data_IF_109171623667
#
_entry.id   IF_109171623667
#
_cell.length_a   1.000
_cell.length_b   1.000
_cell.length_c   1.000
_cell.angle_alpha   90.00
_cell.angle_beta   90.00
_cell.angle_gamma   90.00
#
_symmetry.space_group_name_H-M   'P 1'
#
loop_
_entity.id
_entity.type
_entity.pdbx_description
1 polymer ?
#
# COMPACT_ATOMS: atom_id res chain seq x y z
N UNK A 1 41.90 50.01 5.20
CA UNK A 1 41.28 50.35 6.78
C UNK A 1 40.43 50.47 6.33
N UNK A 2 39.15 49.69 6.67
CA UNK A 2 37.52 50.23 6.49
C UNK A 2 37.57 50.65 7.95
N UNK A 3 35.97 52.11 7.49
CA UNK A 3 35.48 52.50 9.01
C UNK A 3 34.73 50.92 9.72
N UNK A 4 34.82 51.05 11.22
CA UNK A 4 33.85 50.39 11.84
C UNK A 4 32.72 50.17 11.19
N UNK A 5 32.12 51.30 10.32
CA UNK A 5 30.69 50.91 10.03
C UNK A 5 30.43 50.01 8.53
N UNK A 6 31.85 50.18 7.71
CA UNK A 6 32.13 49.26 6.51
C UNK A 6 31.96 47.94 7.08
N UNK A 7 32.54 47.34 7.86
CA UNK A 7 32.39 46.07 8.54
C UNK A 7 31.47 45.43 8.82
N UNK A 8 30.59 46.06 9.32
CA UNK A 8 29.14 45.94 10.17
C UNK A 8 28.20 45.40 8.74
N UNK A 9 28.44 46.78 8.08
CA UNK A 9 27.52 46.08 6.71
C UNK A 9 27.81 45.03 5.79
N UNK A 10 29.10 44.70 5.74
CA UNK A 10 29.65 43.82 5.20
C UNK A 10 29.07 42.02 6.30
N UNK A 11 29.54 42.04 7.41
CA UNK A 11 28.70 40.90 8.24
C UNK A 11 27.21 40.63 7.37
N UNK A 12 26.43 41.66 7.88
CA UNK A 12 25.59 41.97 7.47
C UNK A 12 24.85 41.19 6.16
N UNK A 13 25.60 41.96 4.72
CA UNK A 13 25.68 41.26 3.41
C UNK A 13 26.01 39.56 3.53
N UNK A 14 26.85 39.22 4.51
CA UNK A 14 27.37 38.16 4.51
C UNK A 14 26.11 36.80 5.15
N UNK A 15 25.66 37.39 6.24
CA UNK A 15 24.52 36.81 6.72
C UNK A 15 23.10 36.93 5.94
N UNK A 16 22.89 38.02 4.97
CA UNK A 16 21.83 38.09 4.25
C UNK A 16 21.80 36.73 3.03
N UNK A 17 22.99 37.29 2.20
CA UNK A 17 23.45 36.10 1.09
C UNK A 17 23.70 34.65 1.33
N UNK A 18 24.37 34.63 2.53
CA UNK A 18 24.50 32.93 2.67
C UNK A 18 23.72 32.58 3.44
N UNK A 19 23.18 33.01 4.88
CA UNK A 19 22.32 32.75 5.80
C UNK A 19 20.93 32.33 5.02
N UNK A 20 20.19 33.56 4.65
CA UNK A 20 19.09 33.25 4.29
C UNK A 20 18.16 32.47 3.15
N UNK A 21 19.74 31.94 2.07
CA UNK A 21 19.01 30.91 0.94
C UNK A 21 19.53 29.40 1.44
N UNK A 22 20.35 29.52 3.03
CA UNK A 22 20.46 28.03 3.46
C UNK A 22 19.44 28.06 4.24
N UNK A 23 18.79 28.90 4.84
CA UNK A 23 17.31 28.41 6.01
C UNK A 23 16.14 28.34 4.93
N UNK A 24 16.42 29.32 3.54
CA UNK A 24 14.60 28.91 3.23
C UNK A 24 14.89 27.60 2.01
N UNK A 25 16.27 27.05 1.99
CA UNK A 25 16.66 25.61 1.39
C UNK A 25 16.72 24.80 1.94
N UNK A 26 16.84 24.88 3.27
CA UNK A 26 16.70 24.05 4.63
C UNK A 26 15.15 23.26 4.72
N UNK A 27 13.74 24.87 4.87
CA UNK A 27 12.88 24.87 5.01
C UNK A 27 12.17 24.17 3.87
N UNK A 28 12.81 24.66 2.38
CA UNK A 28 11.89 23.75 1.25
C UNK A 28 12.07 22.51 1.31
N UNK A 29 13.35 21.90 1.72
CA UNK A 29 13.55 20.29 1.14
C UNK A 29 12.76 19.87 3.00
N UNK A 30 12.48 20.25 4.05
CA UNK A 30 11.88 20.01 5.06
C UNK A 30 10.48 20.03 4.67
N UNK A 31 10.03 21.15 4.10
CA UNK A 31 8.65 20.94 3.44
C UNK A 31 8.67 20.09 2.65
N UNK A 32 9.67 19.28 1.49
CA UNK A 32 9.19 18.64 0.38
C UNK A 32 9.48 17.59 1.03
N UNK A 33 9.68 17.28 2.42
CA UNK A 33 9.66 15.60 2.48
C UNK A 33 8.61 15.76 3.17
N UNK A 34 7.63 16.66 3.99
CA UNK A 34 6.30 16.45 4.22
C UNK A 34 5.32 16.22 3.28
N UNK A 35 5.62 16.88 2.09
CA UNK A 35 4.94 16.41 0.94
C UNK A 35 4.60 15.24 0.19
N UNK A 36 5.10 13.60 1.25
CA UNK A 36 5.23 12.90 0.69
C UNK A 36 4.07 12.35 1.06
N UNK A 37 3.03 11.43 0.78
CA UNK A 37 2.07 11.08 0.55
C UNK A 37 1.85 10.05 1.67
N UNK A 38 1.13 10.16 3.15
CA UNK A 38 1.30 9.29 4.12
C UNK A 38 1.70 8.19 4.21
N UNK A 39 2.73 7.51 4.38
CA UNK A 39 2.96 6.20 4.24
C UNK A 39 2.00 5.08 4.50
N UNK A 40 1.50 5.34 5.96
CA UNK A 40 0.44 4.63 6.11
C UNK A 40 -0.82 4.54 5.26
N UNK A 41 -1.19 5.88 4.89
CA UNK A 41 -2.00 5.87 3.64
C UNK A 41 -2.06 4.99 2.57
N UNK A 42 -0.88 4.99 1.97
CA UNK A 42 -0.34 4.50 1.01
C UNK A 42 -0.15 2.36 0.66
N UNK A 43 0.57 2.19 2.03
CA UNK A 43 -0.01 0.62 2.53
C UNK A 43 -1.31 0.15 2.30
N UNK A 44 -1.97 1.22 2.94
CA UNK A 44 -3.09 0.90 3.44
C UNK A 44 -4.22 0.78 1.99
N UNK A 45 -3.83 1.63 1.40
CA UNK A 45 -4.56 1.45 0.13
C UNK A 45 -4.13 0.29 -1.04
N UNK A 46 -2.82 -0.36 -0.85
CA UNK A 46 -2.60 -1.34 -1.58
C UNK A 46 -2.91 -2.61 -1.25
N UNK A 47 -3.35 -2.42 0.34
CA UNK A 47 -3.83 -3.50 0.98
C UNK A 47 -5.23 -3.87 0.68
N UNK A 48 -5.82 -2.78 0.98
CA UNK A 48 -7.75 -2.53 0.62
C UNK A 48 -7.63 -3.15 -0.89
N UNK A 49 -6.76 -2.52 -2.02
CA UNK A 49 -6.80 -2.93 -3.72
C UNK A 49 -6.14 -4.25 -3.55
N UNK A 50 -5.73 -4.62 -2.91
CA UNK A 50 -5.51 -6.56 -3.34
C UNK A 50 -6.71 -7.16 -2.55
N UNK A 51 -6.93 -6.89 -1.38
CA UNK A 51 -8.40 -7.06 -0.96
C UNK A 51 -9.90 -7.10 -1.75
N UNK A 52 -9.80 -6.39 -2.34
CA UNK A 52 -10.85 -5.95 -3.13
C UNK A 52 -10.76 -7.14 -5.08
N UNK A 53 -9.62 -6.49 -5.13
CA UNK A 53 -9.30 -7.83 -6.46
C UNK A 53 -9.34 -9.08 -6.49
N UNK A 54 -8.92 -9.88 -5.03
CA UNK A 54 -9.40 -11.37 -4.44
C UNK A 54 -11.05 -11.49 -4.53
N UNK A 55 -11.61 -10.47 -3.86
CA UNK A 55 -13.24 -10.33 -3.44
C UNK A 55 -13.96 -10.10 -4.59
N UNK A 56 -13.59 -9.37 -5.55
CA UNK A 56 -14.18 -9.36 -7.09
C UNK A 56 -13.90 -10.78 -7.89
N UNK A 57 -12.65 -11.34 -7.95
CA UNK A 57 -12.56 -12.42 -8.35
C UNK A 57 -13.88 -13.57 -7.51
N UNK A 58 -13.67 -13.96 -6.72
CA UNK A 58 -14.02 -14.56 -5.87
C UNK A 58 -15.96 -14.25 -6.35
N UNK A 59 -16.56 -13.22 -5.59
CA UNK A 59 -17.66 -12.82 -6.27
C UNK A 59 -18.25 -12.85 -7.97
N UNK A 60 -17.37 -12.43 -8.61
CA UNK A 60 -17.38 -12.50 -10.07
C UNK A 60 -17.69 -13.91 -10.60
N UNK A 61 -16.80 -15.03 -10.01
CA UNK A 61 -17.32 -16.82 -9.88
C UNK A 61 -18.38 -17.13 -9.45
N UNK A 62 -19.07 -16.58 -8.26
CA UNK A 62 -20.57 -16.97 -7.73
C UNK A 62 -21.65 -16.36 -8.72
N UNK A 63 -21.34 -15.53 -9.47
CA UNK A 63 -22.59 -14.13 -10.15
C UNK A 63 -22.03 -14.78 -11.47
N UNK A 64 -21.24 -15.22 -12.14
CA UNK A 64 -20.74 -15.41 -13.55
C UNK A 64 -19.92 -16.31 -13.79
N UNK A 65 -20.68 -17.75 -13.37
CA UNK A 65 -18.76 -18.88 -13.03
C UNK A 65 -18.61 -19.17 -14.50
N UNK A 66 -19.63 -18.71 -15.86
CA UNK A 66 -18.77 -18.95 -17.06
C UNK A 66 -17.69 -18.13 -18.09
N UNK A 67 -17.70 -16.58 -17.07
CA UNK A 67 -16.70 -15.59 -17.43
C UNK A 67 -15.28 -15.98 -16.40
N UNK A 68 -15.34 -16.82 -15.83
CA UNK A 68 -14.44 -17.58 -14.93
C UNK A 68 -12.85 -17.17 -15.55
N UNK A 69 -12.46 -17.56 -16.60
CA UNK A 69 -11.23 -17.78 -17.27
C UNK A 69 -11.11 -16.38 -17.66
N UNK A 70 -12.12 -15.26 -17.89
CA UNK A 70 -11.76 -13.94 -18.10
C UNK A 70 -11.36 -13.21 -16.87
N UNK A 71 -11.99 -13.28 -16.18
CA UNK A 71 -12.21 -12.97 -14.70
C UNK A 71 -10.17 -13.27 -14.17
N UNK A 72 -10.17 -14.80 -13.89
CA UNK A 72 -9.00 -14.72 -13.61
C UNK A 72 -8.02 -14.34 -14.36
N UNK A 73 -7.79 -13.90 -15.66
CA UNK A 73 -6.96 -13.04 -16.45
C UNK A 73 -6.62 -11.66 -16.01
N UNK A 74 -7.77 -11.05 -15.63
CA UNK A 74 -7.81 -9.33 -14.91
C UNK A 74 -7.52 -9.31 -13.96
N UNK A 75 -7.56 -10.71 -12.92
CA UNK A 75 -7.43 -10.81 -11.66
C UNK A 75 -6.23 -11.03 -10.97
N UNK A 76 -5.00 -11.62 -12.28
CA UNK A 76 -3.72 -11.78 -12.42
C UNK A 76 -3.38 -10.94 -12.77
N UNK A 77 -3.60 -9.92 -14.07
CA UNK A 77 -2.83 -8.52 -14.26
C UNK A 77 -3.20 -7.35 -13.41
N UNK A 78 -4.18 -7.30 -12.23
CA UNK A 78 -4.34 -6.86 -11.11
C UNK A 78 -3.23 -6.61 -10.16
N UNK A 79 -3.42 -7.91 -9.80
CA UNK A 79 -2.62 -8.48 -8.40
C UNK A 79 -1.14 -8.28 -8.81
N UNK A 80 -0.77 -8.65 -9.87
CA UNK A 80 0.78 -8.66 -10.12
C UNK A 80 1.33 -6.99 -10.33
N UNK A 81 0.60 -6.10 -10.12
CA UNK A 81 0.83 -4.66 -10.43
C UNK A 81 0.42 -4.61 -8.74
N UNK A 82 -0.30 -4.39 -8.07
CA UNK A 82 -0.73 -3.94 -7.04
C UNK A 82 0.18 -4.72 -5.68
N UNK A 83 0.37 -6.42 -5.97
CA UNK A 83 1.36 -6.35 -5.17
C UNK A 83 2.82 -6.09 -5.26
N UNK A 84 3.19 -5.67 -6.79
CA UNK A 84 5.03 -4.80 -6.22
C UNK A 84 4.26 -3.29 -5.78
N UNK A 85 3.70 -2.38 -6.02
CA UNK A 85 3.29 -1.07 -5.10
C UNK A 85 2.99 -1.65 -3.63
N UNK A 86 2.44 -2.75 -2.95
CA UNK A 86 2.12 -2.99 -1.74
C UNK A 86 3.77 -3.63 -1.35
N UNK A 87 4.49 -4.40 -2.01
CA UNK A 87 5.95 -4.15 -1.51
C UNK A 87 7.26 -2.98 -1.21
N UNK A 88 6.74 -2.35 -2.65
CA UNK A 88 7.02 -1.01 -2.13
C UNK A 88 6.96 0.06 -0.91
N UNK A 89 5.29 0.00 -1.15
CA UNK A 89 4.70 0.97 0.47
C UNK A 89 5.20 0.45 1.63
N UNK A 90 5.16 -0.73 1.75
CA UNK A 90 5.26 -1.47 3.47
C UNK A 90 7.04 -1.00 3.53
N UNK A 91 8.16 -0.83 2.96
CA UNK A 91 9.32 -0.68 2.79
C UNK A 91 9.23 0.87 3.37
N UNK A 92 8.18 1.96 2.58
CA UNK A 92 8.08 2.91 3.04
C UNK A 92 7.56 3.42 4.42
N UNK A 93 6.40 2.88 4.66
CA UNK A 93 5.99 3.10 6.31
C UNK A 93 7.00 1.83 7.34
N UNK A 94 8.08 0.96 7.02
CA UNK A 94 8.67 0.57 8.01
C UNK A 94 10.10 1.61 7.78
N UNK A 95 10.59 1.72 7.10
CA UNK A 95 11.40 3.21 7.49
C UNK A 95 10.42 4.21 8.30
N UNK A 96 9.53 4.91 7.66
CA UNK A 96 8.95 6.11 8.56
C UNK A 96 8.36 5.41 10.08
N UNK A 97 7.63 4.55 9.72
CA UNK A 97 6.94 4.03 11.13
C UNK A 97 6.80 2.87 11.56
N UNK A 98 8.20 2.30 12.41
CA UNK A 98 8.37 0.84 12.16
C UNK A 98 7.20 0.60 13.47
N UNK A 99 6.80 0.65 14.32
CA UNK A 99 5.16 0.29 14.94
C UNK A 99 4.53 0.33 14.41
N UNK A 100 3.67 1.23 13.37
CA UNK A 100 2.65 1.24 12.30
C UNK A 100 2.79 0.07 11.49
N UNK A 101 4.39 0.09 11.00
CA UNK A 101 4.10 -1.40 10.24
C UNK A 101 4.10 -2.46 10.91
N UNK A 102 4.39 -2.78 11.89
CA UNK A 102 4.29 -4.25 12.77
C UNK A 102 3.45 -4.22 13.20
N UNK A 103 2.42 -3.49 13.82
CA UNK A 103 1.13 -2.97 13.56
C UNK A 103 -0.07 -4.25 12.49
N UNK A 104 0.68 -3.83 11.18
CA UNK A 104 -0.07 -3.85 9.91
C UNK A 104 0.67 -5.27 9.38
N UNK A 105 1.66 -5.55 9.64
CA UNK A 105 2.07 -6.69 9.27
C UNK A 105 1.65 -7.88 8.78
N UNK A 106 1.02 -8.54 10.07
CA UNK A 106 0.14 -9.61 10.14
C UNK A 106 -0.63 -9.37 9.60
N UNK A 107 -1.30 -8.31 8.64
CA UNK A 107 -2.74 -8.18 7.82
C UNK A 107 -2.12 -8.32 6.69
N UNK A 108 -0.77 -8.08 6.21
CA UNK A 108 -0.43 -7.94 5.17
C UNK A 108 0.04 -9.70 4.59
N UNK A 109 0.41 -10.11 6.09
CA UNK A 109 0.49 -11.54 5.68
C UNK A 109 -0.35 -12.50 5.48
N UNK A 110 -1.59 -12.07 6.11
CA UNK A 110 -2.78 -12.77 5.69
C UNK A 110 -3.61 -11.90 3.90
N UNK A 111 -3.15 -11.43 3.49
CA UNK A 111 -3.44 -10.98 2.16
C UNK A 111 -2.55 -11.75 1.16
N UNK A 112 -1.49 -11.64 1.48
CA UNK A 112 -0.26 -12.52 0.82
C UNK A 112 -0.65 -13.90 0.64
N UNK A 113 -1.41 -14.55 1.99
CA UNK A 113 -1.31 -15.84 2.44
C UNK A 113 -2.78 -16.90 1.37
N UNK A 114 -3.88 -15.81 1.46
CA UNK A 114 -4.98 -15.53 0.68
C UNK A 114 -4.60 -15.59 -0.73
N UNK A 115 -3.86 -14.63 -1.15
CA UNK A 115 -3.76 -14.19 -2.53
C UNK A 115 -2.89 -15.76 -2.89
N UNK A 116 -2.11 -16.44 -2.38
CA UNK A 116 -1.33 -17.68 -2.40
C UNK A 116 -2.30 -18.90 -2.57
N UNK A 117 -3.52 -18.35 -1.98
CA UNK A 117 -4.38 -19.99 -1.49
C UNK A 117 -5.09 -19.93 -3.20
N UNK A 118 -5.82 -18.57 -3.30
CA UNK A 118 -6.60 -18.15 -4.87
C UNK A 118 -5.29 -18.54 -6.22
N UNK A 119 -4.29 -18.46 -6.01
CA UNK A 119 -3.25 -18.52 -7.25
C UNK A 119 -3.04 -20.11 -7.08
N UNK A 120 -3.43 -20.66 -5.96
CA UNK A 120 -2.89 -22.04 -6.35
C UNK A 120 -4.51 -23.07 -7.38
N UNK A 121 -5.69 -22.35 -6.59
CA UNK A 121 -7.02 -22.78 -7.11
C UNK A 121 -7.57 -22.21 -8.68
N UNK A 122 -6.90 -21.22 -9.06
CA UNK A 122 -6.71 -20.58 -10.27
C UNK A 122 -5.90 -21.17 -11.46
N UNK A 123 -4.48 -21.78 -10.81
CA UNK A 123 -3.47 -22.61 -11.43
C UNK A 123 -4.25 -24.00 -11.71
N UNK A 124 -4.81 -24.84 -10.82
CA UNK A 124 -6.04 -25.82 -10.96
C UNK A 124 -7.08 -25.12 -12.42
N UNK A 125 -7.46 -24.57 -12.10
CA UNK A 125 -8.93 -23.97 -13.27
C UNK A 125 -8.66 -24.08 -14.69
N UNK A 126 -7.18 -23.16 -15.03
CA UNK A 126 -6.46 -23.51 -15.91
C UNK A 126 -5.93 -24.71 -16.53
N UNK A 127 -5.63 -25.82 -15.94
CA UNK A 127 -5.41 -27.21 -16.09
C UNK A 127 -6.32 -28.27 -16.45
N UNK A 128 -7.28 -28.24 -16.30
CA UNK A 128 -8.49 -29.03 -15.39
C UNK A 128 -10.06 -29.00 -16.61
N UNK A 129 -10.57 -30.59 -16.28
CA UNK A 129 -11.58 -31.01 -16.85
C UNK A 129 -13.08 -30.69 -15.99
N UNK A 130 -14.28 -29.71 -16.78
CA UNK A 130 -14.99 -29.23 -16.37
C UNK A 130 -15.66 -29.48 -14.93
N UNK A 131 -15.67 -30.99 -15.09
CA UNK A 131 -15.70 -31.39 -13.23
C UNK A 131 -15.15 -30.83 -12.05
N UNK A 132 -13.70 -30.64 -12.59
CA UNK A 132 -12.86 -30.18 -11.88
C UNK A 132 -12.88 -28.21 -11.12
N UNK A 133 -13.53 -28.11 -12.35
CA UNK A 133 -13.90 -26.21 -12.76
C UNK A 133 -14.82 -26.12 -11.76
N UNK A 134 -15.71 -26.81 -11.50
CA UNK A 134 -16.63 -26.50 -10.55
C UNK A 134 -16.30 -26.81 -8.75
N UNK A 135 -15.37 -27.29 -8.49
CA UNK A 135 -14.75 -27.63 -7.53
C UNK A 135 -13.83 -26.57 -7.09
N UNK A 136 -13.18 -25.95 -8.37
CA UNK A 136 -12.41 -25.11 -7.89
C UNK A 136 -13.29 -23.85 -8.05
N UNK A 137 -14.34 -23.29 -8.29
CA UNK A 137 -15.31 -22.34 -8.19
C UNK A 137 -16.02 -22.54 -6.51
N UNK A 138 -16.20 -23.36 -5.96
CA UNK A 138 -16.73 -23.79 -4.94
C UNK A 138 -15.83 -22.99 -3.71
N UNK A 139 -14.24 -23.75 -4.03
CA UNK A 139 -13.22 -23.07 -3.72
C UNK A 139 -12.57 -21.53 -3.94
N UNK A 140 -12.53 -20.90 -4.97
CA UNK A 140 -12.86 -19.48 -4.77
C UNK A 140 -13.85 -18.84 -4.03
N UNK A 141 -15.49 -19.44 -3.85
CA UNK A 141 -16.07 -18.37 -3.15
C UNK A 141 -16.13 -18.70 -1.64
N UNK A 142 -15.29 -19.87 -1.44
CA UNK A 142 -15.01 -20.16 0.12
C UNK A 142 -13.91 -18.73 0.52
N UNK A 143 -12.99 -18.15 -0.32
CA UNK A 143 -11.94 -17.39 -0.22
C UNK A 143 -12.73 -15.64 -0.63
N UNK A 144 -14.14 -15.77 -0.87
CA UNK A 144 -14.91 -14.65 -0.32
C UNK A 144 -14.75 -14.56 1.20
N UNK A 145 -15.20 -14.72 1.99
CA UNK A 145 -15.73 -14.66 3.20
C UNK A 145 -14.38 -14.13 4.13
N UNK A 146 -12.85 -14.87 3.91
CA UNK A 146 -11.89 -14.70 4.49
C UNK A 146 -11.28 -13.47 3.67
N UNK A 147 -11.61 -12.78 2.54
CA UNK A 147 -11.34 -11.51 2.07
C UNK A 147 -12.31 -10.36 2.71
N UNK A 148 -13.59 -10.58 3.15
CA UNK A 148 -14.60 -9.41 3.47
C UNK A 148 -14.28 -9.58 5.17
N UNK A 149 -14.01 -10.70 5.73
CA UNK A 149 -12.83 -10.17 7.49
C UNK A 149 -12.35 -9.66 7.16
N UNK A 150 -10.77 -9.76 6.57
CA UNK A 150 -9.59 -9.10 6.40
C UNK A 150 -9.47 -7.70 6.15
N UNK A 151 -11.17 -7.12 4.98
CA UNK A 151 -11.21 -5.70 4.92
C UNK A 151 -11.65 -5.86 5.78
N UNK A 152 -12.42 -5.79 6.92
CA UNK A 152 -12.79 -5.36 8.35
C UNK A 152 -11.93 -5.19 9.20
N UNK A 153 -11.00 -6.34 9.01
CA UNK A 153 -9.84 -6.13 10.16
C UNK A 153 -8.90 -5.28 9.75
N UNK A 154 -8.55 -4.55 8.81
CA UNK A 154 -7.93 -3.88 8.18
C UNK A 154 -8.58 -2.22 8.27
N UNK A 155 -9.76 -2.26 8.37
CA UNK A 155 -10.49 -1.18 8.72
C UNK A 155 -10.28 -0.45 10.17
N UNK A 156 -10.77 -1.93 10.86
CA UNK A 156 -10.40 -1.84 12.12
C UNK A 156 -9.32 -1.29 12.82
N UNK A 157 -7.65 -1.67 12.34
CA UNK A 157 -6.52 -1.53 12.43
C UNK A 157 -6.23 -0.06 12.14
N UNK A 158 -6.59 0.53 10.68
CA UNK A 158 -6.20 1.43 10.70
C UNK A 158 -7.23 2.53 11.09
N UNK A 159 -8.14 2.99 11.92
CA UNK A 159 -9.31 3.44 12.44
C UNK A 159 -8.32 3.47 13.63
N UNK A 160 -8.35 2.29 14.53
CA UNK A 160 -7.57 2.20 15.73
C UNK A 160 -5.98 2.74 15.63
N UNK A 161 -5.43 2.94 14.52
CA UNK A 161 -4.39 4.00 14.16
C UNK A 161 -4.16 5.29 14.56
N UNK A 162 -5.19 5.30 13.71
CA UNK A 162 -5.86 7.22 13.65
C UNK A 162 -6.23 7.54 14.73
N UNK A 163 -7.22 7.08 15.48
CA UNK A 163 -7.42 7.91 17.33
C UNK A 163 -6.89 7.41 17.75
N UNK A 164 -5.07 7.25 18.07
CA UNK A 164 -4.11 7.34 18.82
C UNK A 164 -3.13 8.53 18.65
N UNK A 165 -3.80 9.62 19.51
CA UNK A 165 -3.30 10.88 19.72
C UNK A 165 -2.29 10.96 20.08
N UNK A 166 -1.20 11.59 19.32
CA UNK A 166 0.73 11.47 19.98
C UNK A 166 0.55 12.60 20.92
#
# INVERSE_FOLDING_TARGET
MLTFSQEIWLKILEGAIIGVPVLVIGSLIIKNLRAKPDALAELTKHLASCIHSINWLCWSVQHSPAAIRGNIKTYNSEMHKQLSDLMASRVLLAVQHAARYNTLAPVMAKVLALDWKVGKVVAGCLSLHPLQEAAAQKELINCHNEAVELDKELLKIVSDMLQVKE
#
